data_IF_997319276735
#
_entry.id   IF_997319276735
#
_cell.length_a   1.000
_cell.length_b   1.000
_cell.length_c   1.000
_cell.angle_alpha   90.00
_cell.angle_beta   90.00
_cell.angle_gamma   90.00
#
_symmetry.space_group_name_H-M   'P 1'
#
loop_
_entity.id
_entity.type
_entity.pdbx_description
1 polymer ?
#
# COMPACT_ATOMS: atom_id res chain seq x y z
N UNK A 1 -33.62 71.79 48.73
CA UNK A 1 -34.90 71.85 47.62
C UNK A 1 -34.08 71.08 46.39
N UNK A 2 -35.23 70.00 45.72
CA UNK A 2 -34.92 70.23 44.96
C UNK A 2 -33.98 68.97 44.24
N UNK A 3 -34.30 67.24 44.13
CA UNK A 3 -34.99 66.57 44.39
C UNK A 3 -35.00 66.31 42.14
N UNK A 4 -34.74 65.13 41.52
CA UNK A 4 -34.27 63.89 40.91
C UNK A 4 -34.17 64.90 39.35
N UNK A 5 -33.72 64.08 38.36
CA UNK A 5 -33.62 63.40 37.72
C UNK A 5 -32.09 62.27 37.11
N UNK A 6 -31.94 60.88 37.48
CA UNK A 6 -33.01 60.12 36.36
C UNK A 6 -32.69 59.52 35.26
N UNK A 7 -31.66 58.87 35.07
CA UNK A 7 -30.92 58.56 33.78
C UNK A 7 -31.06 57.30 34.05
N UNK A 8 -32.40 56.60 33.77
CA UNK A 8 -32.11 55.58 33.57
C UNK A 8 -32.19 55.47 31.94
N UNK A 9 -31.10 55.14 31.74
CA UNK A 9 -30.88 53.95 30.37
C UNK A 9 -31.69 52.79 30.60
N UNK A 10 -31.82 52.91 29.75
CA UNK A 10 -33.55 51.65 30.27
C UNK A 10 -32.54 50.07 29.87
N UNK A 11 -32.90 49.49 30.69
CA UNK A 11 -32.41 48.09 30.79
C UNK A 11 -32.91 47.46 29.31
N UNK A 12 -33.76 48.12 28.98
CA UNK A 12 -34.81 47.15 27.24
C UNK A 12 -33.04 47.52 26.63
N UNK A 13 -32.47 48.86 26.78
CA UNK A 13 -31.12 49.08 25.32
C UNK A 13 -29.94 47.54 26.24
N UNK A 14 -30.15 47.40 27.17
CA UNK A 14 -29.08 46.88 27.26
C UNK A 14 -29.20 45.40 27.14
N UNK A 15 -30.41 45.01 27.20
CA UNK A 15 -30.96 43.47 27.01
C UNK A 15 -31.10 43.56 25.27
N UNK A 16 -31.88 44.55 24.54
CA UNK A 16 -31.32 44.51 23.29
C UNK A 16 -30.29 44.52 22.63
N UNK A 17 -28.87 45.03 23.22
CA UNK A 17 -27.49 44.90 22.53
C UNK A 17 -27.36 43.90 22.95
N UNK A 18 -27.80 43.09 24.13
CA UNK A 18 -27.25 41.78 23.97
C UNK A 18 -28.17 40.39 23.60
N UNK A 19 -29.49 41.11 22.67
CA UNK A 19 -30.00 39.60 21.94
C UNK A 19 -29.59 40.04 20.94
N UNK A 20 -29.32 41.03 20.43
CA UNK A 20 -28.63 41.12 19.15
C UNK A 20 -26.71 41.02 18.80
N UNK A 21 -26.16 40.77 19.98
CA UNK A 21 -25.02 40.62 20.02
C UNK A 21 -25.14 38.87 20.13
N UNK A 22 -25.83 37.99 20.90
CA UNK A 22 -26.06 36.78 20.88
C UNK A 22 -26.75 36.11 19.46
N UNK A 23 -27.60 37.57 18.51
CA UNK A 23 -28.31 36.55 17.20
C UNK A 23 -27.01 36.48 16.14
N UNK A 24 -26.31 37.57 16.29
CA UNK A 24 -25.03 38.16 15.79
C UNK A 24 -23.89 36.82 15.58
N UNK A 25 -23.81 36.75 16.89
CA UNK A 25 -22.87 35.16 17.70
C UNK A 25 -23.42 33.94 16.88
N UNK A 26 -24.61 34.08 17.30
CA UNK A 26 -25.04 33.06 16.54
C UNK A 26 -25.19 32.52 14.69
N UNK A 27 -25.45 33.82 14.34
CA UNK A 27 -25.65 33.85 12.86
C UNK A 27 -24.00 33.46 12.16
N UNK A 28 -22.87 34.33 12.97
CA UNK A 28 -21.79 34.13 12.28
C UNK A 28 -21.00 32.32 12.37
N UNK A 29 -21.53 32.16 13.78
CA UNK A 29 -21.75 30.42 14.27
C UNK A 29 -22.09 29.74 13.00
N UNK A 30 -23.38 29.95 12.38
CA UNK A 30 -24.27 29.50 11.81
C UNK A 30 -23.52 29.57 9.94
N UNK A 31 -23.10 30.69 9.76
CA UNK A 31 -22.36 30.97 8.67
C UNK A 31 -21.04 30.18 8.92
N UNK A 32 -20.07 30.41 9.55
CA UNK A 32 -19.05 29.66 10.01
C UNK A 32 -19.09 27.90 9.48
N UNK A 33 -20.61 27.81 10.23
CA UNK A 33 -21.11 26.13 9.94
C UNK A 33 -20.95 25.95 8.54
N UNK A 34 -21.69 26.84 8.32
CA UNK A 34 -22.04 26.84 6.59
C UNK A 34 -20.98 26.89 5.52
N UNK A 35 -20.09 27.70 6.20
CA UNK A 35 -18.48 27.36 5.61
C UNK A 35 -17.75 26.06 5.48
N UNK A 36 -17.72 25.59 6.90
CA UNK A 36 -17.48 24.61 7.24
C UNK A 36 -18.76 23.54 6.57
N UNK A 37 -19.37 23.36 5.78
CA UNK A 37 -20.21 22.38 4.95
C UNK A 37 -18.73 21.69 4.35
N UNK A 38 -18.30 20.86 4.57
CA UNK A 38 -17.34 19.90 3.90
C UNK A 38 -16.12 20.33 3.22
N UNK A 39 -15.05 20.34 3.54
CA UNK A 39 -13.98 20.44 2.40
C UNK A 39 -13.94 19.72 1.49
N UNK A 40 -15.03 18.67 1.82
CA UNK A 40 -14.99 17.59 0.25
C UNK A 40 -15.72 18.37 -1.01
N UNK A 41 -17.13 18.59 -0.75
CA UNK A 41 -17.98 19.98 -1.46
C UNK A 41 -16.96 20.73 -2.41
N UNK A 42 -16.19 21.67 -1.69
CA UNK A 42 -15.28 22.59 -2.62
C UNK A 42 -14.16 21.93 -3.36
N UNK A 43 -14.17 20.72 -2.97
CA UNK A 43 -12.75 19.99 -3.63
C UNK A 43 -13.31 19.35 -4.94
N UNK A 44 -14.17 19.15 -4.50
CA UNK A 44 -15.41 18.33 -5.32
C UNK A 44 -15.61 19.45 -6.80
N UNK A 45 -15.84 20.35 -6.55
CA UNK A 45 -16.14 21.53 -7.50
C UNK A 45 -15.37 22.38 -8.26
N UNK A 46 -13.77 21.94 -7.71
CA UNK A 46 -12.76 22.99 -9.05
C UNK A 46 -11.69 20.99 -9.38
N UNK A 47 -11.92 20.07 -8.86
CA UNK A 47 -11.58 19.14 -9.91
C UNK A 47 -12.11 18.86 -11.06
N UNK A 48 -11.06 19.25 -12.00
CA UNK A 48 -11.77 18.69 -13.54
C UNK A 48 -12.78 17.62 -13.98
N UNK A 49 -13.65 17.44 -14.51
CA UNK A 49 -14.18 16.14 -14.31
C UNK A 49 -13.49 14.89 -15.14
N UNK A 50 -13.18 15.34 -15.81
CA UNK A 50 -12.02 14.65 -16.36
C UNK A 50 -10.57 13.84 -15.93
N UNK A 51 -10.64 14.85 -15.03
CA UNK A 51 -9.87 14.09 -14.40
C UNK A 51 -10.15 13.41 -12.93
N UNK A 52 -11.02 13.91 -12.42
CA UNK A 52 -11.91 13.07 -11.79
C UNK A 52 -12.22 11.75 -11.96
N UNK A 53 -12.96 11.35 -13.26
CA UNK A 53 -13.15 10.28 -13.72
C UNK A 53 -12.43 9.10 -14.25
N UNK A 54 -11.39 9.79 -14.56
CA UNK A 54 -10.04 9.30 -14.84
C UNK A 54 -9.31 8.60 -13.37
N UNK A 55 -9.24 9.41 -12.51
CA UNK A 55 -8.73 8.41 -11.20
C UNK A 55 -10.07 7.42 -10.73
N UNK A 56 -10.83 7.95 -10.93
CA UNK A 56 -12.37 6.58 -10.82
C UNK A 56 -11.50 5.42 -11.18
N UNK A 57 -11.66 5.69 -13.06
CA UNK A 57 -11.50 4.35 -13.93
C UNK A 57 -9.87 3.49 -13.61
N UNK A 58 -9.08 4.67 -13.24
CA UNK A 58 -7.69 3.89 -12.51
C UNK A 58 -7.63 2.98 -11.44
N UNK A 59 -8.28 4.01 -9.95
CA UNK A 59 -8.85 3.04 -9.26
C UNK A 59 -9.97 1.84 -9.05
N UNK A 60 -10.79 1.63 -9.81
CA UNK A 60 -11.78 0.71 -10.21
C UNK A 60 -11.26 -0.36 -10.90
N UNK A 61 -10.51 0.17 -11.64
CA UNK A 61 -8.88 -1.29 -12.68
C UNK A 61 -8.22 -1.77 -11.12
N UNK A 62 -8.02 -0.92 -10.42
CA UNK A 62 -6.54 -1.91 -9.25
C UNK A 62 -7.29 -2.50 -8.18
N UNK A 63 -8.86 -2.07 -7.65
CA UNK A 63 -9.64 -2.74 -6.75
C UNK A 63 -10.13 -3.85 -7.57
N UNK A 64 -10.01 -3.69 -8.71
CA UNK A 64 -10.92 -5.21 -9.65
C UNK A 64 -9.79 -6.41 -9.95
N UNK A 65 -8.72 -5.95 -9.88
CA UNK A 65 -6.91 -7.18 -10.23
C UNK A 65 -6.74 -6.66 -11.44
N UNK A 66 -7.34 -5.87 -12.09
CA UNK A 66 -7.00 -5.61 -13.52
C UNK A 66 -5.80 -4.71 -13.40
N UNK A 67 -4.46 -5.14 -13.56
CA UNK A 67 -3.02 -3.86 -12.59
C UNK A 67 -3.06 -3.61 -13.75
N UNK A 68 -2.59 -4.01 -15.09
CA UNK A 68 -2.26 -4.35 -16.53
C UNK A 68 -2.83 -3.06 -17.25
N UNK A 69 -4.49 -3.16 -16.94
CA UNK A 69 -4.72 -2.18 -17.83
C UNK A 69 -5.34 -1.12 -16.96
N UNK A 70 -4.77 -0.79 -15.56
CA UNK A 70 -5.08 0.22 -14.79
C UNK A 70 -3.42 0.87 -15.19
N UNK A 71 -2.43 0.16 -15.38
CA UNK A 71 -1.10 0.09 -15.67
C UNK A 71 -0.99 0.66 -17.55
N UNK A 72 -2.00 0.45 -18.01
CA UNK A 72 -1.75 0.97 -19.15
C UNK A 72 -2.42 2.21 -19.36
N UNK A 73 -3.38 2.80 -18.45
CA UNK A 73 -3.81 4.23 -18.55
C UNK A 73 -2.73 5.43 -18.07
N UNK A 74 -1.33 4.93 -18.11
CA UNK A 74 -0.06 5.57 -18.09
C UNK A 74 0.23 6.34 -19.11
N UNK A 75 0.84 7.32 -18.58
CA UNK A 75 1.78 8.31 -19.87
C UNK A 75 2.84 7.19 -19.91
N UNK A 76 3.87 8.13 -21.02
CA UNK A 76 5.33 7.42 -21.05
C UNK A 76 6.21 8.17 -19.93
N UNK A 77 5.81 9.11 -19.29
CA UNK A 77 6.37 9.61 -17.89
C UNK A 77 5.91 8.82 -16.62
N UNK A 78 4.99 7.82 -16.96
CA UNK A 78 5.09 6.94 -15.68
C UNK A 78 5.90 5.45 -16.02
N UNK A 79 5.45 5.74 -17.54
CA UNK A 79 6.36 4.61 -17.90
C UNK A 79 7.51 4.50 -17.69
N UNK A 80 8.21 5.95 -18.30
CA UNK A 80 9.86 5.60 -17.48
C UNK A 80 10.08 5.59 -16.30
N UNK A 81 9.26 6.37 -15.15
CA UNK A 81 9.61 6.33 -13.93
C UNK A 81 9.38 4.70 -13.21
N UNK A 82 8.38 3.76 -13.49
CA UNK A 82 7.88 2.74 -13.41
C UNK A 82 7.80 1.59 -14.28
N UNK A 83 8.28 0.38 -13.69
CA UNK A 83 8.23 -0.91 -14.61
C UNK A 83 6.63 -1.27 -14.26
N UNK A 84 6.07 -2.26 -15.01
CA UNK A 84 4.38 -2.93 -15.11
C UNK A 84 5.13 -3.95 -13.75
N UNK A 85 5.84 -4.67 -13.95
CA UNK A 85 6.60 -5.37 -12.51
C UNK A 85 6.26 -4.43 -11.04
N UNK A 86 7.42 -3.62 -10.94
CA UNK A 86 6.85 -2.84 -9.69
C UNK A 86 5.46 -2.13 -9.69
N UNK A 87 4.79 -1.40 -10.55
CA UNK A 87 3.36 -1.68 -10.26
C UNK A 87 2.66 -2.55 -10.01
N UNK A 88 2.98 -3.95 -10.58
CA UNK A 88 2.32 -4.94 -9.93
C UNK A 88 2.47 -5.15 -8.51
N UNK A 89 3.44 -4.80 -7.93
CA UNK A 89 4.37 -5.67 -6.62
C UNK A 89 3.62 -4.44 -5.79
N UNK A 90 3.49 -2.81 -6.14
CA UNK A 90 2.84 -1.87 -5.52
C UNK A 90 1.68 -2.26 -5.13
N UNK A 91 0.66 -2.89 -6.63
CA UNK A 91 -0.70 -3.05 -6.45
C UNK A 91 -1.11 -4.26 -5.11
N UNK A 92 0.09 -5.26 -4.82
CA UNK A 92 -0.09 -6.24 -3.66
C UNK A 92 0.23 -5.88 -2.86
N UNK A 93 1.46 -5.65 -2.51
CA UNK A 93 1.22 -4.95 -1.25
C UNK A 93 0.70 -4.10 -0.68
N UNK A 94 -0.27 -3.22 -1.70
CA UNK A 94 -0.72 -2.21 -0.68
C UNK A 94 -2.52 -2.92 -0.51
N UNK A 95 -2.74 -3.74 -0.97
CA UNK A 95 -3.56 -4.77 -0.96
C UNK A 95 -3.56 -5.98 0.29
N UNK A 96 -2.48 -6.28 0.40
CA UNK A 96 -2.20 -7.28 1.49
C UNK A 96 -1.91 -6.66 3.06
N UNK A 97 -1.20 -5.03 2.48
CA UNK A 97 -1.44 -4.62 3.82
C UNK A 97 -2.49 -3.90 4.51
N UNK A 98 -3.36 -2.96 3.63
CA UNK A 98 -4.88 -2.13 3.97
C UNK A 98 -5.51 -3.09 3.83
N UNK A 99 -5.58 -4.36 3.35
CA UNK A 99 -6.94 -4.81 2.45
C UNK A 99 -7.74 -4.79 1.12
N UNK A 100 -8.86 -4.79 1.33
CA UNK A 100 -9.54 -4.64 -0.14
C UNK A 100 -9.90 -2.84 0.11
N UNK A 101 -9.24 -2.13 -0.90
CA UNK A 101 -10.18 -0.61 -1.01
C UNK A 101 -11.77 -0.43 -0.45
N UNK A 102 -11.98 0.41 0.26
CA UNK A 102 -13.75 0.10 0.66
C UNK A 102 -13.80 1.94 -0.44
N UNK A 103 -13.42 2.94 -0.10
CA UNK A 103 -13.95 4.50 -0.23
C UNK A 103 -12.34 5.16 -0.50
N UNK A 104 -11.71 5.79 -1.99
CA UNK A 104 -11.30 6.51 -2.33
C UNK A 104 -11.78 8.01 -1.83
N UNK A 105 -11.31 8.95 -1.09
CA UNK A 105 -12.05 10.19 -0.66
C UNK A 105 -10.66 11.55 -1.23
N UNK A 106 -10.68 12.45 -2.37
CA UNK A 106 -10.23 13.28 -2.69
C UNK A 106 -10.22 14.70 -1.32
N UNK A 107 -8.78 14.84 -0.82
CA UNK A 107 -8.48 15.50 0.03
C UNK A 107 -8.21 17.05 -0.27
N UNK A 108 -6.92 16.84 -1.40
CA UNK A 108 -6.61 18.04 -1.68
C UNK A 108 -6.37 17.99 -3.73
N UNK A 109 -6.27 19.10 -4.37
CA UNK A 109 -6.13 19.12 -5.46
C UNK A 109 -4.99 19.71 -5.59
N UNK A 110 -4.28 20.06 -6.31
CA UNK A 110 -3.09 20.72 -6.85
C UNK A 110 -3.34 20.77 -8.74
N UNK A 111 -3.30 21.73 -9.43
CA UNK A 111 -3.43 22.14 -10.42
C UNK A 111 -1.91 23.31 -11.19
N UNK A 112 -0.81 22.20 -11.19
CA UNK A 112 0.26 22.59 -12.39
C UNK A 112 -0.04 22.61 -13.61
N UNK A 113 0.12 23.83 -14.13
CA UNK A 113 0.93 24.41 -15.47
C UNK A 113 1.65 24.21 -16.25
N UNK A 114 2.06 23.31 -16.86
CA UNK A 114 3.39 22.80 -16.99
C UNK A 114 3.06 22.95 -19.00
N UNK A 115 4.42 24.08 -19.52
CA UNK A 115 4.80 23.96 -21.12
C UNK A 115 6.40 22.62 -20.89
N UNK A 116 5.70 21.64 -21.40
CA UNK A 116 6.75 20.34 -21.82
C UNK A 116 7.06 20.19 -23.14
N UNK A 117 7.59 20.42 -23.51
CA UNK A 117 8.28 20.10 -25.25
C UNK A 117 7.53 21.14 -26.29
N UNK A 118 6.86 22.41 -26.34
CA UNK A 118 6.14 23.52 -27.07
C UNK A 118 4.78 22.67 -26.41
N UNK A 119 4.42 21.37 -25.75
CA UNK A 119 3.02 21.18 -25.62
C UNK A 119 2.41 21.99 -24.60
N UNK A 120 1.26 22.46 -24.03
CA UNK A 120 0.77 23.18 -23.45
C UNK A 120 0.03 22.07 -22.44
N UNK A 121 0.96 21.41 -21.09
CA UNK A 121 0.04 20.20 -20.77
C UNK A 121 -0.56 20.96 -18.97
N UNK A 122 -1.20 20.59 -18.54
CA UNK A 122 -2.37 20.74 -17.47
C UNK A 122 -1.98 19.37 -16.28
N UNK A 123 -1.38 19.89 -15.43
CA UNK A 123 -0.86 18.17 -14.28
C UNK A 123 -2.08 18.64 -12.99
N UNK A 124 -2.80 17.76 -12.83
CA UNK A 124 -3.79 17.62 -11.63
C UNK A 124 -3.00 16.98 -10.64
N UNK A 125 -2.44 17.11 -9.57
CA UNK A 125 -2.07 16.29 -8.60
C UNK A 125 -3.52 15.90 -7.88
N UNK A 126 -3.76 14.78 -7.51
CA UNK A 126 -5.25 15.15 -6.76
C UNK A 126 -4.39 13.62 -5.39
N UNK A 127 -4.31 14.23 -4.68
CA UNK A 127 -4.52 13.48 -3.00
C UNK A 127 -5.72 12.71 -2.39
N UNK A 128 -5.65 11.40 -2.20
CA UNK A 128 -6.73 10.63 -2.14
C UNK A 128 -6.43 10.44 -0.02
N UNK A 129 -7.00 11.05 0.56
CA UNK A 129 -7.68 9.48 1.97
C UNK A 129 -8.32 8.36 1.31
N UNK A 130 -7.78 7.16 1.51
CA UNK A 130 -8.28 5.98 1.26
C UNK A 130 -8.46 4.99 2.18
N UNK A 131 -9.90 4.86 2.52
CA UNK A 131 -10.71 3.83 3.45
C UNK A 131 -10.52 2.63 2.38
N UNK A 132 -9.30 1.91 3.54
CA UNK A 132 -9.45 0.55 3.09
C UNK A 132 -9.80 -0.30 4.23
N UNK A 133 -9.86 -1.85 4.25
CA UNK A 133 -11.05 -2.82 5.01
C UNK A 133 -9.76 -2.71 6.64
N UNK A 134 -8.25 -2.96 6.52
CA UNK A 134 -7.29 -2.75 7.59
C UNK A 134 -6.89 -1.51 7.81
N UNK A 135 -7.26 -0.29 7.46
CA UNK A 135 -6.91 0.72 7.95
C UNK A 135 -6.87 2.37 6.90
N UNK A 136 -6.51 3.53 6.93
CA UNK A 136 -6.58 4.61 5.88
C UNK A 136 -5.13 4.57 5.02
N UNK A 137 -4.60 4.95 4.05
CA UNK A 137 -4.02 5.44 3.66
C UNK A 137 -4.06 6.16 2.95
N UNK A 138 -2.62 7.36 2.51
CA UNK A 138 -2.89 8.05 1.78
C UNK A 138 -2.40 8.03 0.31
N UNK A 139 -2.88 8.22 -0.56
CA UNK A 139 -2.48 8.13 -2.12
C UNK A 139 -2.70 9.48 -2.64
N UNK A 140 -1.61 9.47 -4.04
CA UNK A 140 -1.39 10.34 -4.74
C UNK A 140 -1.30 9.48 -5.99
N UNK A 141 -2.60 10.75 -6.80
CA UNK A 141 -2.21 10.60 -8.59
C UNK A 141 -2.36 11.70 -9.04
N UNK A 142 -1.60 11.92 -10.45
CA UNK A 142 -1.10 12.79 -10.88
C UNK A 142 -1.30 12.56 -12.53
N UNK A 143 -2.57 13.35 -13.15
CA UNK A 143 -3.16 13.34 -14.52
C UNK A 143 -2.17 14.23 -15.10
N UNK A 144 -2.12 13.94 -16.09
CA UNK A 144 -1.90 14.77 -16.86
C UNK A 144 -3.01 14.90 -18.15
N UNK A 145 -3.68 16.30 -18.59
CA UNK A 145 -4.54 16.65 -20.09
C UNK A 145 -3.46 17.43 -20.51
N UNK A 146 -3.48 16.40 -22.12
CA UNK A 146 -2.88 16.88 -22.96
C UNK A 146 -3.88 17.08 -24.07
N UNK A 147 -3.94 18.08 -25.41
CA UNK A 147 -4.98 17.82 -26.15
C UNK A 147 -6.50 17.07 -26.12
N UNK A 148 -7.27 17.37 -24.49
CA UNK A 148 -7.83 17.19 -23.88
C UNK A 148 -8.56 15.93 -24.06
N UNK A 149 -7.22 14.93 -23.83
CA UNK A 149 -7.27 13.41 -23.55
C UNK A 149 -6.44 13.43 -21.84
N UNK A 150 -6.81 12.37 -21.19
CA UNK A 150 -6.56 12.71 -19.56
C UNK A 150 -5.66 11.32 -19.66
N UNK A 151 -4.67 11.34 -18.90
CA UNK A 151 -3.72 10.15 -18.67
C UNK A 151 -3.33 10.39 -17.10
N UNK A 152 -2.92 9.00 -16.57
CA UNK A 152 -2.20 8.72 -15.63
C UNK A 152 -0.48 9.57 -15.58
N UNK A 153 -0.36 10.11 -14.95
CA UNK A 153 1.34 10.94 -15.18
C UNK A 153 2.33 10.45 -14.55
N UNK A 154 1.52 9.41 -12.98
CA UNK A 154 2.28 9.07 -11.98
C UNK A 154 1.33 8.85 -11.06
N UNK A 155 1.83 7.74 -10.39
CA UNK A 155 0.98 7.16 -9.33
C UNK A 155 2.35 6.88 -8.02
N UNK A 156 1.48 7.15 -6.74
CA UNK A 156 2.64 7.31 -5.54
C UNK A 156 1.15 7.11 -4.41
N UNK A 157 1.30 5.58 -4.23
CA UNK A 157 0.79 5.44 -2.85
C UNK A 157 1.69 5.51 -1.65
N UNK A 158 0.98 4.70 -0.47
CA UNK A 158 1.33 4.78 0.61
C UNK A 158 2.90 3.90 0.72
N UNK A 159 2.77 2.67 0.03
CA UNK A 159 4.04 1.67 -0.25
C UNK A 159 5.14 2.59 -0.95
N UNK A 160 4.71 3.52 -1.98
CA UNK A 160 6.22 4.28 -2.62
C UNK A 160 6.64 5.45 -1.95
N UNK A 161 6.40 6.14 -0.62
CA UNK A 161 6.71 6.84 0.11
C UNK A 161 8.57 6.37 0.41
N UNK A 162 8.96 5.32 -0.16
CA UNK A 162 9.99 5.20 -0.06
C UNK A 162 11.08 5.76 -0.96
N UNK A 163 10.59 6.30 -1.51
CA UNK A 163 11.64 7.11 -3.30
C UNK A 163 10.89 8.39 -3.54
N UNK A 164 10.61 9.54 -3.31
CA UNK A 164 10.32 10.94 -3.72
C UNK A 164 11.05 11.77 -2.31
N UNK A 165 12.02 11.80 -2.04
CA UNK A 165 12.36 13.35 -1.63
C UNK A 165 11.97 14.42 -2.99
N UNK A 166 11.66 15.30 -3.26
CA UNK A 166 11.39 16.50 -4.63
C UNK A 166 12.86 16.91 -4.72
N UNK A 167 13.32 17.11 -5.59
CA UNK A 167 14.93 17.86 -5.85
C UNK A 167 14.12 19.51 -5.74
N UNK A 168 14.91 20.01 -4.81
CA UNK A 168 15.16 21.36 -4.06
C UNK A 168 15.85 21.93 -5.25
N UNK A 169 15.52 22.97 -6.10
CA UNK A 169 16.38 23.37 -7.19
C UNK A 169 17.64 23.95 -6.34
N UNK A 170 18.50 23.87 -7.40
CA UNK A 170 19.88 24.33 -7.35
C UNK A 170 20.03 25.75 -6.81
N UNK A 171 20.54 26.13 -5.40
CA UNK A 171 21.21 27.26 -5.40
C UNK A 171 22.13 27.04 -4.15
N UNK A 172 23.33 27.90 -5.11
CA UNK A 172 24.42 28.17 -4.08
C UNK A 172 25.06 27.20 -4.51
N UNK A 173 26.60 27.11 -4.79
CA UNK A 173 27.88 26.76 -4.86
C UNK A 173 28.04 26.58 -3.75
N UNK A 174 28.04 25.73 -2.45
CA UNK A 174 29.36 25.14 -1.46
C UNK A 174 29.98 23.78 -1.61
N UNK A 175 31.08 23.64 -1.95
CA UNK A 175 32.26 23.18 -2.39
C UNK A 175 32.41 22.08 -0.98
N UNK A 176 31.44 21.10 -0.95
CA UNK A 176 31.66 19.99 0.49
C UNK A 176 31.93 18.90 -0.56
N UNK A 177 32.92 18.22 -0.10
CA UNK A 177 33.79 17.11 -0.84
C UNK A 177 32.77 15.74 -1.06
N UNK A 178 32.94 15.66 -2.24
CA UNK A 178 31.92 13.84 -2.66
C UNK A 178 32.47 13.11 -1.55
N UNK A 179 31.01 12.35 -1.05
CA UNK A 179 31.88 10.81 -0.71
C UNK A 179 32.14 9.55 -1.37
N UNK A 180 33.41 8.99 -1.31
CA UNK A 180 34.17 7.97 -2.40
C UNK A 180 32.64 7.15 -2.63
N UNK A 181 32.75 6.58 -4.10
CA UNK A 181 31.83 5.90 -5.10
C UNK A 181 32.32 4.41 -4.30
N UNK A 182 31.05 3.46 -4.07
CA UNK A 182 31.52 2.50 -3.46
C UNK A 182 32.42 1.64 -4.59
N UNK A 183 33.05 0.86 -4.07
CA UNK A 183 34.51 -0.12 -4.71
C UNK A 183 33.49 -1.26 -5.07
N UNK A 184 32.99 -1.41 -6.30
CA UNK A 184 32.63 -2.64 -6.77
C UNK A 184 30.88 -3.37 -6.95
N UNK A 185 30.24 -3.45 -7.91
CA UNK A 185 28.94 -4.11 -7.71
C UNK A 185 28.85 -5.28 -7.06
N UNK A 186 27.91 -5.51 -5.99
CA UNK A 186 27.84 -6.51 -5.28
C UNK A 186 27.34 -7.85 -6.37
N UNK A 187 28.05 -8.92 -5.89
CA UNK A 187 28.45 -9.80 -6.75
C UNK A 187 26.55 -10.70 -6.25
N UNK A 188 25.87 -11.82 -7.22
CA UNK A 188 25.06 -12.31 -6.63
C UNK A 188 24.84 -13.80 -5.91
N UNK A 189 26.15 -14.04 -5.74
CA UNK A 189 26.28 -15.02 -4.53
C UNK A 189 26.92 -14.52 -2.82
N UNK A 190 27.90 -13.37 -3.42
CA UNK A 190 27.20 -12.35 -1.81
C UNK A 190 26.25 -11.93 -1.63
N UNK A 191 25.27 -11.28 -2.03
CA UNK A 191 23.91 -11.05 -2.23
C UNK A 191 22.77 -11.74 -1.32
N UNK A 192 22.97 -13.30 -1.74
CA UNK A 192 22.09 -14.40 -1.13
C UNK A 192 22.79 -14.72 -0.49
N UNK A 193 23.98 -14.96 -0.04
CA UNK A 193 24.41 -15.29 1.44
C UNK A 193 24.33 -14.23 2.19
N UNK A 194 24.43 -12.74 2.12
CA UNK A 194 23.93 -11.99 3.06
C UNK A 194 22.68 -11.85 3.25
N UNK A 195 21.83 -11.82 2.56
CA UNK A 195 20.28 -12.19 2.53
C UNK A 195 19.81 -13.41 3.15
N UNK A 196 20.49 -14.72 3.37
CA UNK A 196 20.14 -15.79 4.02
C UNK A 196 20.98 -15.78 5.54
N UNK A 197 22.00 -14.92 6.06
CA UNK A 197 22.26 -14.94 6.99
C UNK A 197 21.58 -13.47 7.62
N UNK A 198 20.72 -12.54 6.98
CA UNK A 198 20.09 -11.57 7.63
C UNK A 198 18.84 -12.54 8.01
N UNK A 199 17.99 -13.33 7.65
CA UNK A 199 17.09 -14.42 7.80
C UNK A 199 17.51 -15.48 8.93
N UNK A 200 18.38 -15.75 8.96
CA UNK A 200 19.61 -16.58 9.94
C UNK A 200 19.39 -15.59 11.36
N UNK A 201 19.76 -14.36 11.54
CA UNK A 201 20.01 -13.51 12.42
C UNK A 201 18.37 -13.25 12.57
N UNK A 202 17.10 -13.14 12.00
CA UNK A 202 15.92 -12.73 12.35
C UNK A 202 15.19 -14.29 13.29
N UNK A 203 16.21 -15.16 13.11
CA UNK A 203 15.51 -16.76 13.37
C UNK A 203 16.41 -16.60 14.88
N UNK A 204 17.59 -15.88 15.12
CA UNK A 204 18.11 -15.48 16.53
C UNK A 204 17.89 -14.52 17.57
N UNK A 205 17.47 -13.51 16.73
CA UNK A 205 16.98 -12.45 17.38
C UNK A 205 17.04 -11.48 16.72
N UNK A 206 15.76 -9.83 16.84
CA UNK A 206 15.30 -8.82 16.34
C UNK A 206 16.60 -8.32 16.26
N UNK A 207 17.54 -8.21 17.53
CA UNK A 207 18.59 -7.36 17.75
C UNK A 207 19.34 -7.32 16.52
N UNK A 208 19.86 -8.88 16.05
CA UNK A 208 20.56 -8.95 15.24
C UNK A 208 20.89 -8.72 13.93
N UNK A 209 19.45 -8.90 13.74
CA UNK A 209 19.35 -8.67 12.00
C UNK A 209 19.07 -7.20 11.50
N UNK A 210 18.24 -6.73 13.24
CA UNK A 210 18.38 -5.18 13.34
C UNK A 210 20.23 -4.54 12.60
N UNK A 211 21.01 -5.05 13.09
CA UNK A 211 22.21 -4.61 12.88
C UNK A 211 22.78 -4.73 11.22
N UNK A 212 22.19 -5.58 10.76
CA UNK A 212 22.23 -5.71 9.35
C UNK A 212 21.31 -4.72 8.63
N UNK A 213 20.43 -4.40 8.80
CA UNK A 213 19.79 -2.80 8.04
C UNK A 213 20.53 -1.68 7.45
N UNK A 214 20.42 -1.44 6.71
CA UNK A 214 20.89 0.17 6.17
C UNK A 214 19.86 1.07 6.58
N UNK A 215 20.85 2.43 6.21
CA UNK A 215 19.92 3.92 6.44
C UNK A 215 18.34 3.38 5.27
N UNK A 216 18.15 3.17 4.27
CA UNK A 216 16.65 2.96 3.75
C UNK A 216 16.08 2.57 4.66
N UNK A 217 16.04 1.20 5.06
CA UNK A 217 15.27 0.50 6.14
C UNK A 217 15.05 0.62 7.19
N UNK A 218 16.14 1.68 8.16
CA UNK A 218 15.70 2.34 9.30
C UNK A 218 15.13 3.45 9.21
N UNK A 219 15.33 4.00 8.08
CA UNK A 219 14.20 5.23 7.31
C UNK A 219 12.89 5.56 7.82
N UNK A 220 12.25 3.53 7.05
CA UNK A 220 10.63 3.16 7.37
C UNK A 220 10.17 2.61 7.97
N UNK A 221 11.36 1.95 8.87
CA UNK A 221 11.18 1.04 9.75
C UNK A 221 11.41 1.02 11.10
N UNK A 222 11.31 2.00 12.51
CA UNK A 222 11.73 1.89 13.45
C UNK A 222 12.57 0.78 14.28
N UNK A 223 13.08 0.47 15.18
CA UNK A 223 13.44 -1.09 15.58
C UNK A 223 12.55 -1.41 16.54
N UNK A 224 11.39 -0.55 16.90
CA UNK A 224 10.67 -1.35 17.80
C UNK A 224 9.46 -2.04 16.96
N UNK A 225 9.02 -0.82 15.86
CA UNK A 225 8.17 -1.48 14.71
C UNK A 225 9.03 -3.11 14.30
N UNK A 226 10.19 -3.35 14.03
CA UNK A 226 10.77 -3.99 13.74
C UNK A 226 11.39 -5.50 14.39
N UNK A 227 11.45 -5.13 15.59
CA UNK A 227 11.15 -6.04 17.16
C UNK A 227 9.82 -6.81 17.34
N UNK A 228 8.74 -5.79 16.78
CA UNK A 228 7.36 -5.78 16.64
C UNK A 228 7.13 -6.78 15.71
N UNK A 229 7.34 -6.40 14.43
CA UNK A 229 7.59 -7.34 13.35
C UNK A 229 8.12 -8.74 13.51
N UNK A 230 9.30 -9.10 14.05
CA UNK A 230 9.77 -10.05 14.44
C UNK A 230 9.29 -10.83 15.11
N UNK A 231 8.79 -10.87 16.49
CA UNK A 231 7.95 -11.52 16.99
C UNK A 231 6.24 -11.48 16.18
N UNK A 232 5.76 -11.04 15.86
CA UNK A 232 4.74 -11.25 14.54
C UNK A 232 4.77 -12.42 13.94
N UNK A 233 6.28 -12.85 13.00
CA UNK A 233 6.28 -13.89 12.41
C UNK A 233 6.57 -15.06 13.31
N UNK A 234 7.04 -14.27 14.27
CA UNK A 234 7.54 -15.74 15.11
C UNK A 234 6.18 -16.63 15.75
N UNK A 235 5.11 -15.57 16.08
CA UNK A 235 3.75 -15.86 16.51
C UNK A 235 3.17 -16.33 15.62
N UNK A 236 2.98 -15.95 14.29
CA UNK A 236 2.84 -16.42 13.11
C UNK A 236 2.75 -17.71 12.52
N UNK A 237 4.20 -17.96 12.12
CA UNK A 237 4.71 -18.87 11.52
C UNK A 237 5.64 -19.83 12.31
N UNK A 238 5.32 -19.82 13.78
CA UNK A 238 6.94 -20.67 14.48
C UNK A 238 8.10 -20.13 13.93
N UNK A 239 9.11 -20.91 15.04
CA UNK A 239 10.28 -20.82 14.60
C UNK A 239 10.80 -21.10 13.15
N UNK A 240 12.00 -21.02 12.43
CA UNK A 240 12.43 -20.95 10.55
C UNK A 240 13.01 -22.19 11.17
N UNK A 241 12.67 -23.37 10.12
CA UNK A 241 13.55 -24.54 10.11
C UNK A 241 14.59 -24.78 9.29
N UNK A 242 14.38 -24.35 8.07
CA UNK A 242 15.50 -23.77 6.97
C UNK A 242 14.91 -22.92 6.21
N UNK A 243 15.48 -22.37 4.84
CA UNK A 243 14.90 -21.51 3.91
C UNK A 243 16.03 -21.70 2.81
N UNK A 244 15.53 -21.69 1.37
CA UNK A 244 16.49 -22.29 0.10
C UNK A 244 16.11 -20.86 -0.62
N UNK A 245 16.61 -19.89 -1.71
CA UNK A 245 17.04 -19.25 -2.57
C UNK A 245 16.01 -19.68 -3.71
N UNK A 246 15.03 -18.93 -3.92
CA UNK A 246 14.20 -19.82 -5.04
C UNK A 246 14.13 -18.63 -6.04
N UNK A 247 14.32 -17.46 -5.98
CA UNK A 247 14.40 -16.46 -6.83
C UNK A 247 15.61 -14.82 -6.82
N UNK A 248 15.98 -14.55 -7.97
CA UNK A 248 16.68 -13.27 -7.45
C UNK A 248 16.43 -12.45 -8.61
N UNK A 249 16.31 -10.94 -8.52
CA UNK A 249 16.36 -10.10 -9.04
C UNK A 249 17.17 -8.66 -8.87
N UNK A 250 18.28 -8.28 -9.41
CA UNK A 250 19.32 -6.97 -9.50
C UNK A 250 18.26 -5.99 -10.02
N UNK A 251 17.90 -5.01 -9.86
CA UNK A 251 17.25 -3.52 -10.26
C UNK A 251 18.54 -2.70 -10.28
N UNK A 252 18.51 -1.65 -10.98
CA UNK A 252 19.90 -0.94 -11.28
C UNK A 252 18.61 0.09 -11.20
N UNK A 253 18.86 1.85 -10.27
CA UNK A 253 18.17 2.95 -10.54
C UNK A 253 19.18 3.65 -10.45
N UNK A 254 19.10 4.68 -11.34
CA UNK A 254 19.92 6.00 -11.41
C UNK A 254 19.28 7.29 -11.20
N UNK A 255 19.45 7.36 -9.72
CA UNK A 255 19.20 8.36 -8.83
C UNK A 255 20.07 9.67 -8.53
N UNK A 256 20.18 11.01 -8.45
CA UNK A 256 21.05 12.24 -8.65
C UNK A 256 22.53 11.66 -8.98
N UNK A 257 22.35 11.14 -10.32
CA UNK A 257 23.57 10.67 -11.19
C UNK A 257 24.64 9.76 -10.63
N UNK A 258 23.84 9.11 -9.57
CA UNK A 258 24.77 7.70 -9.16
C UNK A 258 23.73 6.49 -9.44
N UNK A 259 24.17 5.69 -9.89
CA UNK A 259 23.26 4.07 -10.05
C UNK A 259 23.52 3.51 -8.58
N UNK A 260 22.12 3.06 -7.78
CA UNK A 260 21.96 2.51 -7.05
C UNK A 260 21.39 1.24 -7.78
N UNK A 261 21.87 0.06 -7.16
CA UNK A 261 22.09 -1.42 -7.19
C UNK A 261 21.26 -1.91 -6.32
N UNK A 262 20.13 -2.10 -6.31
CA UNK A 262 19.74 -3.27 -5.38
C UNK A 262 19.43 -4.37 -5.70
N UNK A 263 19.50 -5.80 -4.82
CA UNK A 263 19.44 -7.00 -5.58
C UNK A 263 18.39 -7.33 -4.85
N UNK A 264 17.38 -7.79 -5.11
CA UNK A 264 16.33 -8.68 -4.28
C UNK A 264 16.26 -10.26 -4.31
N UNK A 265 16.39 -11.20 -3.29
CA UNK A 265 16.91 -12.40 -2.84
C UNK A 265 15.52 -13.01 -2.32
N UNK A 266 14.84 -13.93 -3.14
CA UNK A 266 13.54 -14.21 -2.87
C UNK A 266 13.80 -15.51 -1.98
N UNK A 267 13.51 -16.01 -0.86
CA UNK A 267 13.65 -17.48 -0.14
C UNK A 267 11.85 -18.09 -0.22
N UNK A 268 12.09 -19.49 -0.50
CA UNK A 268 10.93 -20.18 0.08
C UNK A 268 11.66 -20.81 1.19
N UNK A 269 11.00 -20.62 2.17
CA UNK A 269 11.41 -20.73 3.93
C UNK A 269 10.21 -21.56 4.50
N UNK A 270 10.76 -22.55 5.37
CA UNK A 270 10.10 -23.74 6.18
C UNK A 270 9.96 -23.00 7.89
N UNK A 271 8.94 -23.14 8.22
CA UNK A 271 8.58 -23.11 9.51
C UNK A 271 8.11 -24.15 10.48
N UNK A 272 7.93 -23.68 11.93
CA UNK A 272 7.40 -24.95 12.54
C UNK A 272 6.15 -25.37 11.96
N UNK A 273 5.09 -24.02 11.51
CA UNK A 273 3.78 -23.63 11.06
C UNK A 273 3.77 -23.69 10.00
N UNK A 274 4.08 -23.88 8.93
CA UNK A 274 4.14 -23.88 7.31
C UNK A 274 4.72 -23.13 6.57
N UNK A 275 4.94 -22.90 5.39
CA UNK A 275 5.97 -22.28 4.31
C UNK A 275 5.66 -21.24 4.42
N UNK A 276 6.50 -20.23 4.05
CA UNK A 276 6.27 -18.45 3.66
C UNK A 276 7.42 -18.69 2.28
N UNK A 277 6.67 -17.56 1.59
CA UNK A 277 7.73 -17.29 1.01
C UNK A 277 8.54 -15.59 1.08
N UNK A 278 9.94 -15.66 1.51
CA UNK A 278 10.60 -14.35 2.04
C UNK A 278 11.49 -13.64 1.36
N UNK A 279 10.83 -12.32 0.86
CA UNK A 279 11.76 -11.22 0.28
C UNK A 279 13.00 -10.57 1.11
N UNK A 280 14.20 -10.34 0.23
CA UNK A 280 15.07 -9.62 0.95
C UNK A 280 15.64 -8.68 0.07
N UNK A 281 15.50 -7.34 0.16
CA UNK A 281 15.70 -6.80 -0.99
C UNK A 281 17.14 -6.19 0.02
N UNK A 282 18.86 -5.96 -0.88
CA UNK A 282 19.92 -5.80 -0.18
C UNK A 282 20.03 -4.39 -1.46
N UNK A 283 20.73 -3.22 -0.55
CA UNK A 283 21.24 -1.97 -1.37
C UNK A 283 22.70 -2.17 -1.15
N UNK A 284 23.69 -1.76 -1.94
CA UNK A 284 25.07 -1.34 -1.71
C UNK A 284 25.29 0.26 -1.33
N UNK A 285 25.60 0.11 -0.01
CA UNK A 285 25.95 1.77 0.62
C UNK A 285 27.50 1.65 0.88
N UNK A 286 27.40 2.78 1.06
CA UNK A 286 28.71 3.57 1.23
C UNK A 286 30.01 2.73 2.25
N UNK A 287 28.85 1.95 3.39
CA UNK A 287 29.40 0.90 4.22
C UNK A 287 29.59 -0.35 3.95
N UNK A 288 29.11 -0.51 2.47
CA UNK A 288 28.96 -2.43 2.60
C UNK A 288 27.46 -2.86 2.12
N UNK A 289 26.64 -3.86 1.78
CA UNK A 289 26.08 -4.22 1.57
C UNK A 289 25.30 -4.26 2.56
N UNK A 290 23.77 -3.49 2.46
CA UNK A 290 23.02 -4.10 3.79
C UNK A 290 21.53 -3.97 3.33
N UNK A 291 21.02 -4.68 3.78
CA UNK A 291 19.20 -4.94 3.92
C UNK A 291 18.38 -3.43 3.89
N UNK A 292 17.88 -3.53 2.82
CA UNK A 292 16.89 -2.10 2.83
C UNK A 292 15.32 -2.58 2.87
N UNK A 293 14.97 -3.83 2.68
CA UNK A 293 13.73 -3.78 2.45
C UNK A 293 13.67 -5.23 2.73
N UNK A 294 12.52 -5.70 3.69
CA UNK A 294 12.16 -7.37 4.00
C UNK A 294 10.72 -7.71 3.92
N UNK A 295 10.17 -8.77 3.26
CA UNK A 295 8.27 -8.98 3.22
C UNK A 295 8.70 -10.50 3.80
N UNK A 296 7.67 -10.88 4.28
CA UNK A 296 7.07 -12.13 3.73
C UNK A 296 5.28 -12.52 3.33
N UNK A 297 5.56 -13.22 2.48
CA UNK A 297 4.00 -13.76 1.96
C UNK A 297 3.88 -15.17 3.15
N UNK A 298 2.73 -15.47 3.31
CA UNK A 298 2.41 -16.57 3.58
C UNK A 298 2.34 -17.65 2.28
N UNK A 299 2.41 -18.54 1.90
CA UNK A 299 2.23 -19.23 0.52
C UNK A 299 0.80 -19.97 1.39
N UNK A 300 -0.14 -19.28 0.32
CA UNK A 300 -1.77 -20.06 0.29
C UNK A 300 -0.99 -21.61 0.75
N UNK A 301 -1.22 -22.39 1.62
CA UNK A 301 -1.76 -23.67 1.97
C UNK A 301 -2.46 -24.28 0.53
N UNK A 302 -1.43 -24.96 -0.38
CA UNK A 302 -2.46 -25.67 -1.33
C UNK A 302 -3.18 -26.67 -0.66
N UNK A 303 -4.53 -26.39 -0.08
CA UNK A 303 -4.52 -27.73 0.49
C UNK A 303 -5.09 -28.29 -0.61
N UNK A 304 -4.51 -29.79 0.16
CA UNK A 304 -4.58 -30.93 -1.14
C UNK A 304 -6.22 -30.98 -1.43
N UNK A 305 -6.39 -30.78 -2.53
CA UNK A 305 -7.92 -30.91 -3.50
C UNK A 305 -8.69 -32.09 -2.73
N UNK A 306 -8.85 -31.80 -1.27
CA UNK A 306 -9.73 -32.77 -0.41
C UNK A 306 -11.12 -32.62 -1.21
N UNK A 307 -11.29 -33.05 -2.27
CA UNK A 307 -12.35 -33.49 -3.20
C UNK A 307 -13.03 -34.36 -1.93
N UNK A 308 -14.09 -33.94 -1.46
CA UNK A 308 -15.51 -34.91 -0.38
C UNK A 308 -14.97 -35.95 -1.82
N UNK A 309 -14.77 -37.32 -0.67
CA UNK A 309 -14.53 -38.72 -1.27
C UNK A 309 -15.82 -38.92 -2.58
N UNK A 310 -15.99 -38.80 -3.22
CA UNK A 310 -17.34 -39.26 -4.86
C UNK A 310 -18.19 -39.88 -3.92
N UNK A 311 -19.20 -39.46 -3.49
CA UNK A 311 -19.60 -40.81 -2.53
C UNK A 311 -20.59 -41.92 -4.01
N UNK A 312 -19.89 -41.70 -5.17
CA UNK A 312 -20.15 -43.03 -6.02
C UNK A 312 -18.71 -43.68 -6.56
N UNK A 313 -17.48 -43.07 -5.72
CA UNK A 313 -16.45 -44.04 -6.14
C UNK A 313 -16.55 -45.05 -5.49
N UNK A 314 -16.78 -45.87 -4.77
CA UNK A 314 -16.99 -46.82 -3.73
C UNK A 314 -18.82 -47.65 -4.50
N UNK A 315 -19.51 -47.27 -5.00
CA UNK A 315 -20.59 -47.42 -5.62
C UNK A 315 -20.57 -48.66 -5.98
N UNK A 316 -20.48 -49.68 -5.37
CA UNK A 316 -20.77 -51.33 -5.99
C UNK A 316 -21.45 -51.18 -7.37
N UNK A 317 -21.02 -52.41 -8.33
CA UNK A 317 -21.17 -52.18 -9.73
C UNK A 317 -22.97 -52.28 -9.33
N UNK A 318 -23.75 -51.74 -9.61
CA UNK A 318 -25.80 -52.30 -9.40
C UNK A 318 -25.33 -53.61 -10.03
N UNK A 319 -26.10 -54.49 -10.04
CA UNK A 319 -26.36 -56.19 -10.80
C UNK A 319 -27.04 -56.06 -11.90
N UNK A 320 -26.17 -56.44 -12.63
CA UNK A 320 -26.78 -56.62 -14.07
C UNK A 320 -28.40 -57.12 -14.39
N UNK A 321 -29.29 -56.52 -15.13
CA UNK A 321 -30.41 -56.72 -15.41
C UNK A 321 -30.17 -58.53 -15.94
N UNK A 322 -29.97 -59.64 -15.26
CA UNK A 322 -29.89 -60.24 -15.62
C UNK A 322 -30.13 -61.55 -14.66
N UNK A 323 -29.95 -61.86 -13.30
CA UNK A 323 -29.41 -62.83 -12.77
C UNK A 323 -31.01 -63.09 -11.89
N UNK A 324 -31.92 -64.26 -11.96
CA UNK A 324 -32.61 -64.47 -11.24
C UNK A 324 -32.56 -64.69 -9.69
N UNK A 325 -33.21 -63.78 -9.01
CA UNK A 325 -33.45 -63.85 -7.91
C UNK A 325 -33.55 -65.38 -7.17
N UNK A 326 -32.89 -66.16 -6.36
CA UNK A 326 -33.45 -67.37 -6.19
C UNK A 326 -34.53 -67.09 -5.09
N UNK A 327 -35.46 -68.08 -4.99
CA UNK A 327 -36.58 -67.97 -4.76
C UNK A 327 -36.67 -68.45 -3.16
N UNK A 328 -36.62 -67.60 -2.27
CA UNK A 328 -36.68 -67.90 -0.62
C UNK A 328 -37.85 -68.40 -0.21
N UNK A 329 -37.78 -70.16 0.07
CA UNK A 329 -38.86 -70.34 0.86
C UNK A 329 -39.53 -70.59 1.94
N UNK A 330 -40.18 -69.78 2.42
CA UNK A 330 -40.95 -69.75 3.67
C UNK A 330 -41.26 -70.54 4.57
N UNK A 331 -40.35 -71.00 5.45
CA UNK A 331 -40.26 -72.35 6.77
C UNK A 331 -38.70 -72.54 6.76
N UNK A 332 -38.36 -72.39 8.24
CA UNK A 332 -38.23 -73.11 9.09
C UNK A 332 -37.35 -72.33 10.56
N UNK A 333 -38.39 -72.31 11.49
CA UNK A 333 -38.04 -71.63 12.47
C UNK A 333 -36.86 -72.06 12.66
N UNK A 334 -35.98 -70.63 13.27
CA UNK A 334 -35.06 -70.46 14.50
C UNK A 334 -35.15 -71.34 16.01
N UNK A 335 -35.38 -72.35 16.55
CA UNK A 335 -35.30 -72.63 18.12
C UNK A 335 -33.57 -71.76 18.23
N UNK A 336 -33.97 -71.62 19.75
CA UNK A 336 -33.19 -70.67 20.64
C UNK A 336 -31.83 -71.77 21.21
#
# INVERSE_FOLDING_TARGET
>A
PKQRSGARVPAVFAIGCLALAVVLAAWTLNMAGKIVRRPETIVNKIVDKGARDTAERFFKRLDAGDIEAAWGMGDSAMHSKTTLREFRQYAFALQAQYGPRVRPVIKSVKIDKKSLNRESSTLYTLTFETEFRKGNAHETLVIARRDGAYTVHAYNGPALGMARRTPKKPGGRNTTPSPPEPTSPMDTESAQALAARFLDAMNTGAAAAWDMTGGSFRGVMDRSAFNKLVKDIKAAHGKRLDHSAVGFNSTSVFANGRARVTITVTFSSRFEKGSALEEVTLEQTADGPAVAFYSIASEAVDMPDIRPPDPFENAEPAPEPGMEQPQIEPGRGLEI
#
